data_IF_853406984242
#
_entry.id   IF_853406984242
#
_cell.length_a   1.000
_cell.length_b   1.000
_cell.length_c   1.000
_cell.angle_alpha   90.00
_cell.angle_beta   90.00
_cell.angle_gamma   90.00
#
_symmetry.space_group_name_H-M   'P 1'
#
loop_
_entity.id
_entity.type
_entity.pdbx_description
1 polymer ?
#
# COMPACT_ATOMS: atom_id res chain seq x y z
N UNK A 1 49.77 -28.65 -3.33
CA UNK A 1 50.96 -29.47 -3.23
C UNK A 1 51.53 -30.28 -4.47
N UNK A 2 53.01 -29.44 -4.15
CA UNK A 2 54.15 -30.48 -4.65
C UNK A 2 55.10 -30.01 -4.80
N UNK A 3 56.57 -29.37 -4.14
CA UNK A 3 57.98 -29.23 -4.01
C UNK A 3 58.31 -29.63 -5.39
N UNK A 4 59.29 -28.63 -5.44
CA UNK A 4 60.52 -29.20 -6.17
C UNK A 4 61.64 -28.17 -5.91
N UNK A 5 62.29 -28.22 -4.81
CA UNK A 5 63.92 -28.34 -4.30
C UNK A 5 64.35 -28.48 -5.71
N UNK A 6 65.35 -27.53 -6.11
CA UNK A 6 66.46 -28.12 -7.12
C UNK A 6 67.88 -27.70 -6.28
N UNK A 7 68.48 -28.90 -5.56
CA UNK A 7 69.90 -28.46 -5.10
C UNK A 7 71.06 -28.27 -6.34
N UNK A 8 71.57 -27.92 -6.35
CA UNK A 8 72.92 -28.28 -6.60
C UNK A 8 74.50 -27.80 -6.45
N UNK A 9 74.69 -28.88 -5.82
CA UNK A 9 76.18 -28.70 -5.27
C UNK A 9 77.74 -27.78 -5.64
N UNK A 10 78.20 -27.41 -3.98
CA UNK A 10 79.44 -27.71 -4.16
C UNK A 10 80.76 -27.18 -4.83
N UNK A 11 81.15 -25.93 -4.82
CA UNK A 11 82.60 -25.98 -4.56
C UNK A 11 83.40 -25.11 -3.56
N UNK A 12 84.37 -25.91 -2.91
CA UNK A 12 84.91 -25.28 -1.52
C UNK A 12 86.06 -24.32 -2.30
N UNK A 13 86.13 -22.67 -2.16
CA UNK A 13 87.07 -22.14 -2.07
C UNK A 13 87.68 -21.82 -0.56
N UNK A 14 88.19 -22.17 0.39
CA UNK A 14 89.07 -21.44 1.55
C UNK A 14 90.07 -20.70 1.10
N UNK A 15 89.60 -19.33 0.90
CA UNK A 15 90.63 -18.09 0.77
C UNK A 15 90.56 -17.59 2.28
N UNK A 16 91.41 -18.09 2.96
CA UNK A 16 92.14 -17.24 3.97
C UNK A 16 92.19 -15.34 3.65
N UNK A 17 91.57 -14.70 3.95
CA UNK A 17 91.57 -13.28 3.95
C UNK A 17 91.53 -12.88 5.02
N UNK A 18 93.04 -12.41 5.59
CA UNK A 18 93.36 -11.61 6.51
C UNK A 18 92.22 -10.49 6.85
N UNK A 19 92.28 -10.62 9.02
CA UNK A 19 91.70 -9.45 9.09
C UNK A 19 92.69 -8.23 9.23
N UNK A 20 91.81 -7.98 8.42
CA UNK A 20 92.87 -6.28 8.59
C UNK A 20 92.18 -5.18 8.98
N UNK A 21 92.10 -4.76 10.53
CA UNK A 21 91.56 -4.01 10.87
C UNK A 21 91.61 -2.34 10.14
N UNK A 22 90.52 -2.23 10.13
CA UNK A 22 90.32 -0.27 9.80
C UNK A 22 90.50 0.13 8.12
N UNK A 23 89.62 0.26 7.45
CA UNK A 23 89.44 1.37 6.94
C UNK A 23 87.99 1.62 6.60
N UNK A 24 87.38 2.36 7.57
CA UNK A 24 85.93 3.04 7.24
C UNK A 24 86.19 3.94 6.19
N UNK A 25 86.36 3.43 4.81
CA UNK A 25 86.32 4.30 3.59
C UNK A 25 85.36 5.54 3.86
N UNK A 26 84.94 6.58 3.56
CA UNK A 26 83.60 7.47 3.76
C UNK A 26 83.12 7.91 2.70
N UNK A 27 84.08 7.35 1.61
CA UNK A 27 83.04 6.49 0.08
C UNK A 27 81.78 5.50 0.45
N UNK A 28 82.16 4.79 1.02
CA UNK A 28 81.53 3.37 1.05
C UNK A 28 79.99 4.10 2.30
N UNK A 29 80.36 4.51 3.21
CA UNK A 29 79.22 4.87 4.33
C UNK A 29 78.50 5.83 3.85
N UNK A 30 79.07 6.97 3.14
CA UNK A 30 77.95 7.80 1.88
C UNK A 30 77.27 7.09 1.27
N UNK A 31 77.68 6.01 0.46
CA UNK A 31 77.16 5.35 -0.72
C UNK A 31 76.09 4.17 0.37
N UNK A 32 76.38 3.82 1.08
CA UNK A 32 75.09 3.48 1.76
C UNK A 32 74.18 4.20 2.43
N UNK A 33 74.54 5.43 3.32
CA UNK A 33 73.56 6.04 3.39
C UNK A 33 72.92 7.01 2.41
N UNK A 34 73.12 7.10 0.43
CA UNK A 34 72.14 7.65 0.14
C UNK A 34 71.39 6.34 -0.62
N UNK A 35 71.54 4.98 -0.79
CA UNK A 35 71.02 4.26 -1.04
C UNK A 35 69.99 3.97 0.15
N UNK A 36 70.32 4.14 1.44
CA UNK A 36 69.17 3.89 2.24
C UNK A 36 67.78 5.19 2.39
N UNK A 37 68.22 6.41 1.79
CA UNK A 37 67.77 7.27 1.42
C UNK A 37 66.83 7.02 0.50
N UNK A 38 67.45 6.36 -0.67
CA UNK A 38 66.65 6.71 -1.48
C UNK A 38 65.32 5.15 -1.54
N UNK A 39 65.92 3.87 -0.72
CA UNK A 39 64.89 3.52 -0.26
C UNK A 39 63.84 3.94 0.75
N UNK A 40 63.91 4.89 1.34
CA UNK A 40 62.80 5.85 1.92
C UNK A 40 62.22 6.55 1.24
N UNK A 41 62.60 7.29 0.47
CA UNK A 41 62.01 8.15 -0.55
C UNK A 41 61.02 7.18 -1.45
N UNK A 42 61.53 6.41 -2.06
CA UNK A 42 61.12 5.00 -3.36
C UNK A 42 59.81 5.01 -1.68
N UNK A 43 59.61 4.41 -0.79
CA UNK A 43 58.58 3.74 -0.02
C UNK A 43 57.42 4.88 0.25
N UNK A 44 57.94 5.94 0.64
CA UNK A 44 57.47 7.49 0.99
C UNK A 44 56.35 7.74 -0.63
N UNK A 45 56.80 8.13 -1.68
CA UNK A 45 56.24 7.92 -2.94
C UNK A 45 55.59 7.05 -3.34
N UNK A 46 55.79 6.00 -2.97
CA UNK A 46 53.98 4.62 -3.19
C UNK A 46 53.19 4.90 -1.80
N UNK A 47 53.76 5.17 -0.94
CA UNK A 47 52.37 5.79 0.06
C UNK A 47 51.59 6.75 -0.09
N UNK A 48 52.39 7.84 -0.74
CA UNK A 48 51.83 9.33 -1.16
C UNK A 48 50.69 8.50 -2.34
N UNK A 49 50.89 7.28 -3.07
CA UNK A 49 50.34 7.36 -4.54
C UNK A 49 48.89 6.34 -4.04
N UNK A 50 49.55 5.35 -3.05
CA UNK A 50 48.28 4.49 -2.46
C UNK A 50 47.16 5.42 -1.89
N UNK A 51 47.37 6.87 -1.15
CA UNK A 51 47.16 7.68 -0.32
C UNK A 51 46.18 8.24 -1.41
N UNK A 52 46.50 8.84 -2.68
CA UNK A 52 46.49 9.49 -3.25
C UNK A 52 44.95 8.75 -4.11
N UNK A 53 45.33 6.98 -4.49
CA UNK A 53 44.24 6.77 -5.22
C UNK A 53 43.03 6.48 -4.33
N UNK A 54 43.20 5.78 -3.39
CA UNK A 54 41.91 5.76 -2.19
C UNK A 54 41.27 7.12 -1.96
N UNK A 55 41.98 8.22 -1.87
CA UNK A 55 41.12 9.71 -2.32
C UNK A 55 40.63 9.47 -3.30
N UNK A 56 41.33 9.29 -4.15
CA UNK A 56 40.20 9.36 -5.70
C UNK A 56 39.12 8.57 -5.83
N UNK A 57 39.14 7.05 -5.38
CA UNK A 57 38.22 5.99 -5.14
C UNK A 57 37.19 6.97 -4.54
N UNK A 58 37.11 7.62 -3.22
CA UNK A 58 36.35 7.95 -2.29
C UNK A 58 35.53 9.53 -3.17
N UNK A 59 36.40 10.00 -3.26
CA UNK A 59 35.80 11.73 -4.57
C UNK A 59 35.08 10.92 -5.49
N UNK A 60 35.36 9.68 -6.11
CA UNK A 60 33.91 9.30 -6.92
C UNK A 60 32.77 8.94 -6.58
N UNK A 61 33.03 7.79 -5.54
CA UNK A 61 32.12 8.16 -4.46
C UNK A 61 30.97 8.70 -3.82
N UNK A 62 31.86 9.52 -3.37
CA UNK A 62 31.01 10.94 -2.90
C UNK A 62 30.43 11.72 -4.26
N UNK A 63 31.14 11.51 -5.53
CA UNK A 63 29.94 12.60 -6.31
C UNK A 63 29.12 11.47 -7.04
N UNK A 64 29.14 10.31 -6.62
CA UNK A 64 27.79 9.15 -7.88
C UNK A 64 26.86 9.17 -6.33
N UNK A 65 27.36 9.54 -5.12
CA UNK A 65 26.25 9.54 -4.30
C UNK A 65 25.66 10.65 -4.06
N UNK A 66 26.23 11.82 -4.29
CA UNK A 66 25.65 13.12 -4.71
C UNK A 66 24.38 13.40 -5.90
N UNK A 67 25.23 12.42 -7.08
CA UNK A 67 24.12 12.36 -8.45
C UNK A 67 22.77 12.22 -7.91
N UNK A 68 23.14 10.89 -7.12
CA UNK A 68 21.58 9.66 -6.66
C UNK A 68 21.04 10.82 -5.79
N UNK A 69 21.19 11.69 -5.08
CA UNK A 69 20.38 12.75 -3.62
C UNK A 69 19.74 13.55 -4.72
N UNK A 70 20.76 14.31 -5.72
CA UNK A 70 19.74 15.11 -6.67
C UNK A 70 18.73 14.67 -7.36
N UNK A 71 18.69 13.49 -8.07
CA UNK A 71 17.90 12.86 -8.82
C UNK A 71 16.38 12.35 -7.59
N UNK A 72 16.97 12.09 -7.00
CA UNK A 72 15.78 11.48 -5.14
C UNK A 72 15.76 12.68 -4.96
N UNK A 73 16.05 14.13 -5.16
CA UNK A 73 15.54 15.01 -4.75
C UNK A 73 14.67 15.56 -5.69
N UNK A 74 15.05 15.27 -7.00
CA UNK A 74 14.01 15.66 -8.40
C UNK A 74 12.41 14.81 -8.20
N UNK A 75 12.83 13.57 -7.87
CA UNK A 75 11.55 12.69 -8.00
C UNK A 75 10.52 13.38 -6.81
N UNK A 76 11.67 13.34 -5.84
CA UNK A 76 10.44 14.05 -4.63
C UNK A 76 10.12 15.37 -4.96
N UNK A 77 10.29 16.24 -5.44
CA UNK A 77 9.86 17.31 -5.98
C UNK A 77 8.74 17.22 -7.15
N UNK A 78 8.79 16.31 -7.49
CA UNK A 78 7.58 15.79 -8.43
C UNK A 78 6.37 14.97 -7.81
N UNK A 79 6.62 13.81 -6.80
CA UNK A 79 6.05 13.88 -5.99
C UNK A 79 4.65 15.00 -5.04
N UNK A 80 5.49 15.62 -4.97
CA UNK A 80 5.22 16.98 -3.81
C UNK A 80 4.01 17.60 -4.32
N UNK A 81 4.40 17.82 -6.28
CA UNK A 81 3.53 18.83 -7.28
C UNK A 81 2.30 17.64 -7.52
N UNK A 82 2.63 16.57 -7.48
CA UNK A 82 1.68 15.79 -7.83
C UNK A 82 0.46 15.92 -6.33
N UNK A 83 0.89 15.46 -5.82
CA UNK A 83 0.33 15.64 -4.07
C UNK A 83 -0.58 16.90 -4.31
N UNK A 84 0.06 18.13 -4.18
CA UNK A 84 -0.67 19.81 -4.19
C UNK A 84 -1.79 19.37 -5.47
N UNK A 85 -1.37 19.27 -6.62
CA UNK A 85 -2.95 18.42 -7.64
C UNK A 85 -3.60 17.48 -7.36
N UNK A 86 -3.87 16.43 -6.45
CA UNK A 86 -4.76 15.70 -5.88
C UNK A 86 -5.51 16.20 -4.90
N UNK A 87 -4.91 17.81 -3.73
CA UNK A 87 -5.80 17.56 -3.05
C UNK A 87 -6.77 19.14 -3.60
N UNK A 88 -6.33 19.66 -4.55
CA UNK A 88 -7.13 20.76 -5.31
C UNK A 88 -8.23 19.66 -6.01
N UNK A 89 -8.26 18.52 -6.31
CA UNK A 89 -9.54 18.03 -7.37
C UNK A 89 -10.36 17.32 -5.87
N UNK A 90 -9.41 17.09 -5.18
CA UNK A 90 -10.04 16.41 -3.78
C UNK A 90 -11.68 17.87 -3.39
N UNK A 91 -10.97 19.02 -3.24
CA UNK A 91 -12.05 20.05 -2.66
C UNK A 91 -12.70 20.24 -3.92
N UNK A 92 -12.49 19.91 -4.74
CA UNK A 92 -13.18 20.74 -5.92
C UNK A 92 -14.37 19.08 -6.51
N UNK A 93 -13.44 17.86 -6.09
CA UNK A 93 -14.76 16.96 -6.05
C UNK A 93 -15.75 16.86 -4.49
N UNK A 94 -15.58 17.52 -3.58
CA UNK A 94 -16.04 17.46 -2.43
C UNK A 94 -17.28 18.64 -2.62
N UNK A 95 -16.84 19.93 -3.39
CA UNK A 95 -17.65 21.05 -3.63
C UNK A 95 -18.97 20.11 -4.84
N UNK A 96 -18.73 19.63 -5.47
CA UNK A 96 -19.35 18.42 -6.45
C UNK A 96 -20.19 17.73 -5.56
N UNK A 97 -19.74 16.59 -4.84
CA UNK A 97 -20.50 15.83 -4.05
C UNK A 97 -21.92 16.68 -3.06
N UNK A 98 -21.19 17.43 -2.04
CA UNK A 98 -22.24 18.67 -1.41
C UNK A 98 -23.16 18.76 -2.73
N UNK A 99 -23.31 19.51 -3.76
CA UNK A 99 -24.03 20.12 -4.52
C UNK A 99 -25.21 19.06 -5.03
N UNK A 100 -24.66 18.22 -5.02
CA UNK A 100 -25.17 16.40 -5.60
C UNK A 100 -26.47 16.65 -4.36
N UNK A 101 -25.67 16.25 -3.94
CA UNK A 101 -26.30 16.01 -1.96
C UNK A 101 -27.61 17.25 -2.22
N UNK A 102 -27.27 18.22 -1.76
CA UNK A 102 -28.39 19.00 -1.75
C UNK A 102 -29.50 19.31 -2.76
N UNK A 103 -29.12 19.02 -3.95
CA UNK A 103 -29.99 18.56 -4.97
C UNK A 103 -31.22 17.18 -4.25
N UNK A 104 -30.52 15.99 -3.90
CA UNK A 104 -30.90 15.45 -3.73
C UNK A 104 -32.31 15.36 -2.56
N UNK A 105 -31.98 16.13 -1.68
CA UNK A 105 -32.60 16.91 -0.40
C UNK A 105 -33.91 17.40 -0.92
N UNK A 106 -33.68 18.56 -2.04
CA UNK A 106 -34.37 19.17 -2.43
C UNK A 106 -35.49 19.10 -3.26
N UNK A 107 -35.69 17.17 -3.97
CA UNK A 107 -36.08 16.88 -4.89
C UNK A 107 -36.70 15.62 -3.88
N UNK A 108 -36.35 14.98 -2.72
CA UNK A 108 -36.78 14.40 -1.87
C UNK A 108 -38.09 15.13 -0.98
N UNK A 109 -37.45 16.27 -0.69
CA UNK A 109 -39.00 17.14 -0.45
C UNK A 109 -40.08 17.47 -0.80
N UNK A 110 -39.32 17.94 -2.31
CA UNK A 110 -40.29 17.98 -3.28
C UNK A 110 -41.61 17.04 -3.36
N UNK A 111 -40.68 15.55 -3.25
CA UNK A 111 -41.36 14.36 -3.73
C UNK A 111 -42.96 14.19 -2.52
N UNK A 112 -41.87 14.55 -1.48
CA UNK A 112 -42.60 14.38 -0.32
C UNK A 112 -44.27 15.11 -0.27
N UNK A 113 -43.95 16.31 -0.76
CA UNK A 113 -45.16 17.60 -0.85
C UNK A 113 -45.99 16.99 -1.49
N UNK A 114 -45.71 16.41 -2.96
CA UNK A 114 -46.67 15.87 -4.03
C UNK A 114 -47.37 14.49 -3.53
N UNK A 115 -46.90 13.50 -2.69
CA UNK A 115 -46.97 12.55 -2.25
C UNK A 115 -48.12 12.97 -1.42
N UNK A 116 -47.96 13.57 -0.50
CA UNK A 116 -48.89 14.20 0.63
C UNK A 116 -50.31 14.72 -0.66
N UNK A 117 -49.85 15.44 -1.54
CA UNK A 117 -51.28 16.17 -2.49
C UNK A 117 -52.13 14.79 -2.61
N UNK A 118 -51.40 13.98 -2.94
CA UNK A 118 -51.78 12.90 -3.88
C UNK A 118 -52.65 12.17 -3.05
N UNK A 119 -52.03 11.92 -1.59
CA UNK A 119 -52.89 11.42 -0.61
C UNK A 119 -54.04 12.29 0.09
N UNK A 120 -53.77 13.22 0.21
CA UNK A 120 -55.49 14.26 0.16
C UNK A 120 -56.32 14.05 -1.19
N UNK A 121 -55.88 13.94 -2.12
CA UNK A 121 -56.70 13.96 -3.31
C UNK A 121 -57.56 12.25 -3.75
N UNK A 122 -56.78 11.23 -2.93
CA UNK A 122 -57.06 10.35 -2.62
C UNK A 122 -58.07 10.34 -1.30
N UNK A 123 -58.23 10.25 -0.78
CA UNK A 123 -59.19 10.52 0.18
C UNK A 123 -60.36 11.20 0.34
N UNK A 124 -60.25 12.52 -0.11
CA UNK A 124 -61.42 12.97 -0.84
C UNK A 124 -62.42 12.29 -1.77
N UNK A 125 -61.64 11.53 -2.47
CA UNK A 125 -62.45 10.23 -3.83
C UNK A 125 -62.89 9.04 -2.94
N UNK A 126 -62.29 8.36 -2.04
CA UNK A 126 -62.93 7.37 -0.81
C UNK A 126 -64.04 7.94 -0.47
N UNK A 127 -64.46 9.20 0.04
CA UNK A 127 -65.52 10.07 0.69
C UNK A 127 -66.87 9.89 -0.05
N UNK A 128 -66.41 9.05 -1.40
CA UNK A 128 -67.92 9.40 -2.28
C UNK A 128 -68.37 7.58 -2.39
N UNK A 129 -67.61 6.73 -1.87
CA UNK A 129 -68.27 5.68 -2.27
C UNK A 129 -68.26 5.01 -0.88
N UNK A 130 -69.56 4.24 -0.46
CA UNK A 130 -69.98 3.65 0.84
C UNK A 130 -69.44 1.67 0.56
N UNK A 131 -68.20 1.97 1.11
CA UNK A 131 -67.77 0.53 1.50
C UNK A 131 -67.07 0.06 2.74
N UNK A 132 -68.48 -0.33 3.53
CA UNK A 132 -68.07 -0.91 4.56
C UNK A 132 -67.16 -2.20 4.72
N UNK A 133 -65.42 -2.22 4.99
CA UNK A 133 -64.77 -3.55 5.22
C UNK A 133 -63.52 -3.30 4.37
N UNK A 134 -62.77 -2.55 4.46
CA UNK A 134 -61.22 -3.04 4.38
C UNK A 134 -60.38 -2.47 5.36
N UNK A 135 -60.86 -2.77 6.47
CA UNK A 135 -59.94 -2.59 7.40
C UNK A 135 -59.69 -4.05 7.31
N UNK A 136 -58.56 -4.46 6.70
CA UNK A 136 -57.58 -5.21 7.00
C UNK A 136 -55.83 -4.54 6.69
N UNK A 137 -55.93 -4.24 7.61
CA UNK A 137 -54.41 -4.20 7.62
C UNK A 137 -53.25 -4.00 6.71
N UNK A 138 -52.89 -2.75 6.20
CA UNK A 138 -51.61 -2.75 6.15
C UNK A 138 -50.59 -3.01 6.72
N UNK A 139 -50.40 -4.14 7.14
CA UNK A 139 -49.22 -4.18 7.91
C UNK A 139 -47.97 -4.40 6.95
N UNK A 140 -47.32 -2.73 7.59
CA UNK A 140 -45.69 -2.89 7.78
C UNK A 140 -45.18 -3.88 7.34
N UNK A 141 -45.16 -4.66 6.05
CA UNK A 141 -44.00 -6.03 6.04
C UNK A 141 -42.48 -5.93 6.24
N UNK A 142 -42.69 -5.96 7.67
CA UNK A 142 -40.88 -6.22 8.01
C UNK A 142 -40.31 -7.19 7.29
N UNK A 143 -39.40 -7.36 6.28
CA UNK A 143 -38.93 -7.68 5.58
C UNK A 143 -38.21 -9.26 6.29
N UNK A 144 -39.32 -10.18 6.54
CA UNK A 144 -38.85 -11.39 7.51
C UNK A 144 -37.51 -12.16 6.69
N UNK A 145 -36.98 -12.65 8.02
CA UNK A 145 -35.56 -13.49 7.15
C UNK A 145 -35.38 -14.49 6.38
N UNK A 146 -36.77 -14.88 6.69
CA UNK A 146 -37.38 -16.09 5.44
C UNK A 146 -37.35 -15.74 4.51
N UNK A 147 -37.72 -14.28 4.06
CA UNK A 147 -37.98 -13.68 2.85
C UNK A 147 -36.66 -13.43 2.47
N UNK A 148 -35.48 -12.98 3.00
CA UNK A 148 -34.30 -12.79 2.61
C UNK A 148 -33.76 -14.11 1.94
N UNK A 149 -33.61 -14.89 2.71
CA UNK A 149 -32.83 -16.30 3.05
C UNK A 149 -33.26 -16.85 1.53
N UNK A 150 -34.62 -16.67 0.97
CA UNK A 150 -35.49 -17.42 0.01
C UNK A 150 -34.59 -16.87 -1.03
N UNK A 151 -34.26 -15.68 -1.22
CA UNK A 151 -33.23 -14.95 -2.37
C UNK A 151 -32.17 -15.21 -2.99
N UNK A 152 -31.48 -16.44 -2.09
CA UNK A 152 -29.85 -16.79 -1.91
C UNK A 152 -30.33 -18.69 -2.86
N UNK A 153 -29.44 -18.95 -2.57
CA UNK A 153 -29.26 -20.13 -3.25
C UNK A 153 -29.04 -21.23 -1.74
N UNK A 154 -29.95 -22.33 -1.51
CA UNK A 154 -30.26 -22.91 -0.59
C UNK A 154 -29.19 -23.98 -0.21
N UNK A 155 -27.89 -23.57 -0.73
CA UNK A 155 -26.45 -24.55 -0.35
C UNK A 155 -25.75 -23.39 0.67
N UNK A 156 -26.63 -22.10 0.86
CA UNK A 156 -26.43 -20.79 1.53
C UNK A 156 -26.85 -20.63 2.59
N UNK A 157 -28.08 -21.42 2.70
CA UNK A 157 -28.74 -21.01 3.70
C UNK A 157 -28.22 -21.31 5.35
N UNK A 158 -27.67 -22.26 6.04
CA UNK A 158 -27.02 -22.91 6.97
C UNK A 158 -25.85 -22.22 7.19
N UNK A 159 -25.02 -21.26 6.22
CA UNK A 159 -23.89 -20.65 6.41
C UNK A 159 -24.56 -19.56 6.90
N UNK A 160 -25.56 -18.86 6.12
CA UNK A 160 -25.81 -17.16 6.07
C UNK A 160 -27.00 -17.17 7.91
N UNK A 161 -27.68 -18.49 8.16
CA UNK A 161 -28.28 -18.28 9.40
C UNK A 161 -27.01 -18.58 10.64
N UNK A 162 -25.98 -19.31 10.22
CA UNK A 162 -25.24 -19.75 11.36
C UNK A 162 -24.07 -18.15 11.25
N UNK A 163 -23.87 -17.58 10.57
CA UNK A 163 -23.45 -15.77 10.48
C UNK A 163 -24.22 -14.62 10.64
N UNK A 164 -25.41 -14.89 10.82
CA UNK A 164 -26.46 -13.96 10.96
C UNK A 164 -26.97 -14.23 12.71
N UNK A 165 -26.64 -15.08 13.45
CA UNK A 165 -26.83 -16.23 14.73
C UNK A 165 -25.19 -14.80 15.49
N UNK A 166 -24.77 -15.23 14.89
CA UNK A 166 -22.87 -14.87 15.54
C UNK A 166 -22.63 -13.17 15.00
N UNK A 167 -23.41 -12.58 14.15
CA UNK A 167 -23.46 -11.21 13.87
C UNK A 167 -24.86 -10.70 13.27
N UNK A 168 -25.41 -10.18 13.94
CA UNK A 168 -27.13 -9.61 13.99
C UNK A 168 -26.69 -8.12 12.39
N UNK A 169 -25.53 -7.99 11.56
CA UNK A 169 -25.56 -7.25 10.68
C UNK A 169 -25.37 -8.16 9.16
N UNK A 170 -25.67 -9.30 9.35
CA UNK A 170 -25.92 -9.87 8.38
C UNK A 170 -27.10 -9.81 7.53
N UNK A 171 -27.85 -9.83 8.15
CA UNK A 171 -29.46 -9.66 7.57
C UNK A 171 -29.84 -8.12 6.85
N UNK A 172 -29.29 -7.30 7.63
CA UNK A 172 -29.66 -5.69 7.29
C UNK A 172 -28.61 -5.41 6.52
N UNK A 173 -27.25 -6.08 6.32
CA UNK A 173 -26.37 -6.04 4.89
C UNK A 173 -26.76 -6.65 4.30
N UNK A 174 -27.50 -7.60 3.62
CA UNK A 174 -28.09 -8.34 3.10
C UNK A 174 -29.20 -7.61 2.44
N UNK A 175 -29.93 -7.12 3.02
CA UNK A 175 -31.21 -6.43 2.88
C UNK A 175 -30.96 -4.92 1.95
N UNK A 176 -30.30 -4.30 2.57
CA UNK A 176 -29.76 -3.08 2.37
C UNK A 176 -28.91 -3.27 0.65
N UNK A 177 -27.98 -4.62 0.66
CA UNK A 177 -27.35 -5.10 -0.55
C UNK A 177 -28.39 -5.27 -1.42
N UNK A 178 -29.78 -5.70 -1.47
CA UNK A 178 -30.14 -6.26 -2.14
C UNK A 178 -31.36 -4.77 -2.63
N UNK A 179 -31.28 -3.40 -1.85
CA UNK A 179 -32.34 -2.78 -2.45
C UNK A 179 -31.32 -2.30 -3.39
N UNK A 180 -29.98 -1.80 -3.09
CA UNK A 180 -29.07 -1.18 -3.78
C UNK A 180 -28.30 -1.82 -4.80
N UNK A 181 -28.73 -3.04 -4.97
CA UNK A 181 -27.82 -4.05 -5.78
C UNK A 181 -26.39 -3.91 -6.19
N UNK A 182 -25.64 -2.67 -5.90
CA UNK A 182 -24.60 -2.45 -5.96
C UNK A 182 -23.96 -1.30 -5.19
N UNK A 183 -22.96 -1.35 -4.43
CA UNK A 183 -22.60 -0.11 -3.36
C UNK A 183 -21.41 -0.05 -2.96
N UNK A 184 -20.95 0.93 -2.15
CA UNK A 184 -19.37 1.23 -1.69
C UNK A 184 -19.82 0.50 -0.40
N UNK A 185 -18.84 0.29 0.69
CA UNK A 185 -18.61 -0.26 1.94
C UNK A 185 -18.73 0.41 2.64
N UNK A 186 -17.92 1.98 2.28
CA UNK A 186 -18.52 3.53 3.19
C UNK A 186 -20.17 3.53 3.34
N UNK A 187 -20.73 3.63 1.94
CA UNK A 187 -22.37 3.95 1.81
C UNK A 187 -23.01 3.06 2.65
N UNK A 188 -22.76 1.65 2.25
CA UNK A 188 -23.11 0.53 3.33
C UNK A 188 -23.43 0.67 4.80
N UNK A 189 -22.26 1.27 5.30
CA UNK A 189 -21.60 1.84 6.16
C UNK A 189 -22.56 2.65 6.76
N UNK A 190 -22.62 3.90 6.91
CA UNK A 190 -23.37 5.12 6.38
C UNK A 190 -24.65 4.70 6.53
N UNK A 191 -25.13 3.99 5.63
CA UNK A 191 -26.58 3.87 5.72
C UNK A 191 -27.57 2.74 6.60
N UNK A 192 -26.18 1.98 7.32
CA UNK A 192 -26.69 1.41 8.25
C UNK A 192 -26.35 1.37 9.88
N UNK A 193 -25.99 2.69 9.48
CA UNK A 193 -25.20 3.41 11.11
C UNK A 193 -24.26 2.51 11.50
N UNK A 194 -23.48 1.80 11.13
CA UNK A 194 -22.49 0.80 11.97
C UNK A 194 -20.65 1.09 11.38
N UNK A 195 -19.94 0.93 12.17
CA UNK A 195 -18.86 1.21 12.18
C UNK A 195 -17.97 0.32 11.05
N UNK A 196 -17.55 1.25 9.93
CA UNK A 196 -16.53 0.45 8.56
C UNK A 196 -16.05 -0.73 9.02
N UNK A 197 -15.33 -0.79 10.20
CA UNK A 197 -14.40 -2.11 10.02
C UNK A 197 -15.21 -3.05 10.55
N UNK A 198 -16.50 -3.00 11.41
CA UNK A 198 -17.12 -4.06 11.70
C UNK A 198 -18.20 -4.40 10.44
N UNK A 199 -18.82 -3.72 9.83
CA UNK A 199 -18.85 -4.02 8.45
C UNK A 199 -18.02 -4.54 7.57
N UNK A 200 -17.01 -4.67 7.58
CA UNK A 200 -16.06 -4.84 6.71
C UNK A 200 -15.94 -6.27 6.41
N UNK A 201 -15.76 -6.96 8.38
CA UNK A 201 -15.77 -7.93 8.45
C UNK A 201 -16.28 -9.11 8.18
N UNK A 202 -17.84 -8.20 8.38
CA UNK A 202 -19.06 -9.24 7.61
C UNK A 202 -19.41 -9.25 6.10
N UNK A 203 -18.26 -8.26 5.46
CA UNK A 203 -18.18 -8.58 3.77
C UNK A 203 -17.70 -9.39 3.17
N UNK A 204 -15.93 -9.05 4.30
CA UNK A 204 -15.38 -10.39 3.90
C UNK A 204 -15.80 -11.86 4.36
N UNK A 205 -16.57 -12.27 5.24
CA UNK A 205 -17.37 -13.47 5.75
C UNK A 205 -18.31 -13.94 4.40
N UNK A 206 -19.25 -12.71 3.52
CA UNK A 206 -19.85 -12.95 2.59
C UNK A 206 -19.31 -13.21 1.40
N UNK A 207 -18.15 -12.35 1.56
CA UNK A 207 -17.21 -12.75 0.07
C UNK A 207 -16.70 -14.74 0.09
N UNK A 208 -16.28 -14.34 1.13
CA UNK A 208 -15.85 -15.98 1.82
C UNK A 208 -16.72 -17.27 1.20
N UNK A 209 -18.03 -16.83 1.27
CA UNK A 209 -19.39 -17.39 1.46
C UNK A 209 -19.62 -17.57 -0.07
N UNK A 210 -19.37 -16.59 -1.16
CA UNK A 210 -19.54 -16.48 -2.42
C UNK A 210 -20.96 -15.67 -2.93
N UNK A 211 -21.02 -14.96 -1.55
CA UNK A 211 -22.39 -14.58 -2.17
C UNK A 211 -22.51 -13.25 -2.37
N UNK A 212 -21.77 -12.12 -2.41
CA UNK A 212 -21.15 -11.32 -2.75
C UNK A 212 -19.74 -11.37 -3.61
N UNK A 213 -19.66 -10.28 -4.58
CA UNK A 213 -18.49 -9.96 -5.30
C UNK A 213 -17.71 -8.63 -4.91
N UNK A 214 -16.72 -8.23 -4.75
CA UNK A 214 -15.98 -7.16 -4.24
C UNK A 214 -15.22 -6.86 -5.86
N UNK A 215 -15.75 -5.53 -6.27
CA UNK A 215 -14.94 -5.22 -8.06
C UNK A 215 -13.73 -4.13 -8.17
N UNK A 216 -13.66 -3.49 -7.01
CA UNK A 216 -12.07 -2.84 -6.97
C UNK A 216 -11.61 -2.96 -5.29
N UNK A 217 -10.84 -4.08 -5.48
CA UNK A 217 -9.84 -4.31 -4.44
C UNK A 217 -8.62 -3.27 -4.94
N UNK A 218 -8.75 -1.78 -4.89
CA UNK A 218 -7.40 -0.76 -5.27
C UNK A 218 -6.30 -1.67 -3.72
N UNK A 219 -5.20 -1.51 -4.22
CA UNK A 219 -3.99 -2.37 -3.22
C UNK A 219 -4.04 -0.94 -2.17
N UNK A 220 -4.52 -1.63 -1.29
CA UNK A 220 -5.16 -0.76 0.42
C UNK A 220 -6.93 -0.65 0.83
N UNK A 221 -7.02 -1.22 0.04
CA UNK A 221 -8.80 -1.92 1.15
C UNK A 221 -9.77 -0.55 1.34
N UNK A 222 -9.45 0.24 1.12
CA UNK A 222 -9.79 1.02 2.11
C UNK A 222 -11.63 1.50 2.01
N UNK A 223 -11.97 0.82 0.64
CA UNK A 223 -13.97 1.21 0.14
C UNK A 223 -14.29 0.04 -1.14
N UNK A 224 -14.33 -0.88 -0.84
CA UNK A 224 -14.34 -2.10 -2.21
C UNK A 224 -15.62 -1.63 -2.37
N UNK A 225 -16.08 -1.43 -4.37
CA UNK A 225 -17.50 -1.96 -4.69
C UNK A 225 -17.99 -3.27 -4.44
N UNK A 226 -19.30 -3.47 -3.74
CA UNK A 226 -19.92 -4.41 -3.16
C UNK A 226 -20.97 -4.76 -4.51
N UNK A 227 -20.97 -5.78 -4.95
CA UNK A 227 -22.36 -6.48 -5.55
C UNK A 227 -22.56 -7.73 -5.12
N UNK A 228 -24.25 -7.87 -5.32
CA UNK A 228 -24.69 -9.50 -5.04
C UNK A 228 -24.30 -10.42 -5.86
N UNK A 229 -24.25 -11.50 -6.48
CA UNK A 229 -23.78 -12.52 -6.58
C UNK A 229 -25.07 -12.70 -7.48
N UNK A 230 -25.24 -12.60 -8.76
CA UNK A 230 -26.41 -12.85 -9.22
C UNK A 230 -26.19 -14.64 -9.58
N UNK A 231 -27.23 -15.02 -9.27
CA UNK A 231 -27.72 -16.72 -9.39
C UNK A 231 -28.23 -17.15 -10.75
N UNK A 232 -28.14 -17.76 -11.38
CA UNK A 232 -28.40 -17.68 -12.40
C UNK A 232 -28.66 -19.34 -12.60
#
# INVERSE_FOLDING_TARGET
MIDRDSSNKKSGNKSNILKTKGSSDPSNEMDEKIKSFGIKVSAFIDQLQETGEDVFTQEKTIQELTSKMDIGISEKKDLLDKIEFLKKDRVELESKYKEIVQLLEEENTRLKSDNEKIKKEMMRKVDKTPIDKVEAMASVEEVDEVTILNHFHPSHWDKLIDLNERNKLTLPILSTLWEMQETHLIILALKLEVDHSHCFEVINELEEMGIIVLKQKIAGGLNPLIKLKEYT
#
